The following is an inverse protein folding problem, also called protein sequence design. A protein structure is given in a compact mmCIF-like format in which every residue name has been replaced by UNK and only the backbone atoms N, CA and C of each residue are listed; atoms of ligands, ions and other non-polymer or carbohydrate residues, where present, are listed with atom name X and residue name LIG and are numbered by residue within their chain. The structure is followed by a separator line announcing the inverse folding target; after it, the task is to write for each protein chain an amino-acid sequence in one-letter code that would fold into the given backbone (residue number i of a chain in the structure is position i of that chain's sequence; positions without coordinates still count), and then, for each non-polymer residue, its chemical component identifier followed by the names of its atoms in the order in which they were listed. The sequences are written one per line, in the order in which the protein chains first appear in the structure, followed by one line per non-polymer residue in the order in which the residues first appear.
data_IF_644883514044
#
_entry.id   IF_644883514044
#
_cell.length_a   1.000
_cell.length_b   1.000
_cell.length_c   1.000
_cell.angle_alpha   90.00
_cell.angle_beta   90.00
_cell.angle_gamma   90.00
#
_symmetry.space_group_name_H-M   'P 1'
#
loop_
_entity.id
_entity.type
_entity.pdbx_description
1 polymer ?
#
# COMPACT_ATOMS: atom_id res chain seq x y z
N UNK A 1 -3.03 6.88 -3.33
CA UNK A 1 -2.14 7.32 -2.86
C UNK A 1 -2.08 8.57 -3.59
N UNK A 2 -1.23 9.60 -3.17
CA UNK A 2 -0.64 10.87 -3.63
C UNK A 2 0.73 10.23 -4.18
N UNK A 3 1.24 10.56 -5.71
CA UNK A 3 2.67 10.60 -5.92
C UNK A 3 3.41 11.27 -5.15
N UNK A 4 4.79 11.44 -5.36
CA UNK A 4 6.07 11.94 -5.70
C UNK A 4 5.99 13.29 -5.80
N UNK A 5 5.39 13.03 -7.19
CA UNK A 5 5.00 14.96 -7.85
C UNK A 5 3.75 15.62 -7.45
N UNK A 6 3.24 15.19 -6.46
CA UNK A 6 2.15 16.16 -5.77
C UNK A 6 2.49 16.68 -4.67
N UNK A 7 3.67 15.63 -3.95
CA UNK A 7 3.91 16.20 -2.83
C UNK A 7 5.31 17.39 -2.97
N UNK A 8 5.97 17.22 -3.71
CA UNK A 8 6.91 18.35 -4.73
C UNK A 8 6.23 19.47 -4.90
N UNK A 9 5.23 19.08 -5.35
CA UNK A 9 4.68 20.72 -6.12
C UNK A 9 3.58 21.67 -4.64
N UNK A 10 3.54 20.44 -3.97
CA UNK A 10 3.22 21.40 -2.58
C UNK A 10 4.88 22.02 -2.13
N UNK A 11 5.65 21.15 -1.52
CA UNK A 11 6.98 21.79 -1.01
C UNK A 11 7.57 22.84 -1.59
N UNK A 12 7.55 23.12 -3.47
CA UNK A 12 7.83 23.62 -3.70
C UNK A 12 7.01 25.44 -4.55
N UNK A 13 5.79 25.36 -3.49
CA UNK A 13 5.01 26.41 -3.63
C UNK A 13 3.82 26.49 -4.84
N UNK A 14 4.02 25.55 -5.90
CA UNK A 14 3.67 25.52 -7.12
C UNK A 14 1.94 25.25 -6.77
N UNK A 15 1.54 24.06 -5.61
CA UNK A 15 0.05 24.19 -5.12
C UNK A 15 0.05 24.79 -3.82
N UNK A 16 -1.01 24.80 -3.34
CA UNK A 16 -1.53 24.95 -1.98
C UNK A 16 -1.71 23.57 -1.18
N UNK A 17 -1.02 23.16 -0.73
CA UNK A 17 -1.31 22.24 0.95
C UNK A 17 -0.52 21.76 1.79
N UNK A 18 -0.56 20.98 2.65
CA UNK A 18 -0.08 20.35 3.74
C UNK A 18 1.24 20.17 3.39
N UNK A 19 2.08 20.00 4.67
CA UNK A 19 3.39 19.30 4.33
C UNK A 19 3.13 17.64 4.58
N UNK A 20 3.73 17.13 2.79
CA UNK A 20 2.98 15.67 2.88
C UNK A 20 4.07 14.83 3.83
N UNK A 21 3.26 13.33 4.01
CA UNK A 21 3.86 12.04 4.11
C UNK A 21 3.57 11.08 3.41
N UNK A 22 3.93 10.77 2.66
CA UNK A 22 3.06 9.76 1.25
C UNK A 22 3.54 8.34 1.38
N UNK A 23 2.56 7.28 1.18
CA UNK A 23 3.37 6.13 0.59
C UNK A 23 2.67 5.65 -0.23
N UNK A 24 2.70 6.25 -1.39
CA UNK A 24 2.18 5.91 -2.98
C UNK A 24 1.21 5.50 -3.45
N UNK A 25 1.28 4.04 -2.27
CA UNK A 25 0.38 3.17 -2.58
C UNK A 25 0.09 2.14 -1.44
N UNK A 26 -0.47 1.29 -1.28
CA UNK A 26 -0.79 0.12 -0.12
C UNK A 26 -0.68 -1.14 -0.38
N UNK A 27 0.35 -1.93 -0.24
CA UNK A 27 0.12 -3.24 0.20
C UNK A 27 -0.60 -4.23 0.04
N UNK A 28 -0.83 -5.03 -0.58
CA UNK A 28 -2.40 -5.82 -0.44
C UNK A 28 -2.16 -6.92 -0.63
N UNK A 29 -2.44 -8.25 -0.56
CA UNK A 29 -2.63 -9.51 -0.51
C UNK A 29 -3.58 -9.71 -1.85
N UNK A 30 -3.54 -10.64 -3.24
CA UNK A 30 -4.84 -10.79 -4.05
C UNK A 30 -5.97 -11.15 -3.10
N UNK A 31 -6.77 -10.49 -3.61
CA UNK A 31 -8.45 -10.13 -3.41
C UNK A 31 -8.20 -9.53 -1.96
N UNK A 32 -7.11 -8.95 -1.18
CA UNK A 32 -7.14 -7.90 0.25
C UNK A 32 -8.26 -7.31 -0.35
N UNK A 33 -7.89 -6.14 0.80
CA UNK A 33 -8.89 -4.56 0.90
C UNK A 33 -8.54 -3.45 -0.24
N UNK A 34 -7.00 -4.21 -1.31
CA UNK A 34 -6.59 -2.80 -2.15
C UNK A 34 -6.45 -3.22 -3.12
N UNK A 35 -7.46 -4.86 -3.29
CA UNK A 35 -7.74 -5.30 -4.76
C UNK A 35 -9.12 -4.98 -4.94
N UNK A 36 -9.42 -4.47 -6.13
CA UNK A 36 -10.43 -3.93 -7.04
C UNK A 36 -10.94 -4.58 -8.06
N UNK A 37 -10.46 -6.35 -8.49
CA UNK A 37 -10.91 -6.93 -8.97
C UNK A 37 -12.05 -7.98 -8.25
N UNK A 38 -13.62 -7.38 -8.98
CA UNK A 38 -14.67 -8.36 -8.27
C UNK A 38 -14.65 -9.82 -8.77
N UNK A 39 -15.45 -10.45 -7.99
CA UNK A 39 -16.00 -12.05 -8.39
C UNK A 39 -16.62 -12.43 -9.66
N UNK A 40 -17.44 -11.11 -10.52
CA UNK A 40 -17.62 -10.71 -11.69
C UNK A 40 -16.69 -10.36 -12.68
N UNK A 41 -15.35 -10.66 -12.15
CA UNK A 41 -14.25 -9.93 -13.42
C UNK A 41 -14.42 -8.24 -13.88
N UNK A 42 -14.83 -7.42 -12.95
CA UNK A 42 -15.20 -6.22 -12.98
C UNK A 42 -14.11 -5.74 -12.39
N UNK A 43 -13.31 -4.91 -12.92
CA UNK A 43 -12.46 -3.87 -11.79
C UNK A 43 -13.34 -2.36 -11.00
N UNK A 44 -13.17 -2.53 -10.10
CA UNK A 44 -13.75 -1.20 -9.33
C UNK A 44 -12.99 0.37 -9.97
N UNK A 45 -14.32 1.28 -10.58
CA UNK A 45 -13.01 2.47 -11.07
C UNK A 45 -12.39 2.87 -10.21
N UNK A 46 -11.15 3.09 -10.47
CA UNK A 46 -9.98 4.12 -9.82
C UNK A 46 -9.88 5.47 -10.56
N UNK A 47 -9.68 6.35 -9.72
CA UNK A 47 -9.89 7.32 -10.35
C UNK A 47 -8.18 7.72 -10.81
N UNK A 48 -7.40 6.71 -10.86
CA UNK A 48 -6.26 6.53 -11.37
C UNK A 48 -5.86 4.85 -11.67
N UNK A 49 -6.07 5.25 -12.89
CA UNK A 49 -5.45 3.19 -13.41
C UNK A 49 -4.41 3.72 -14.16
N UNK A 50 -3.33 2.53 -14.59
CA UNK A 50 -2.39 2.57 -15.57
C UNK A 50 -1.47 3.90 -14.79
N UNK A 51 -1.31 4.35 -13.96
CA UNK A 51 -0.44 5.67 -13.41
C UNK A 51 1.37 5.23 -12.91
N UNK A 52 2.27 5.12 -14.10
CA UNK A 52 3.70 5.18 -13.70
C UNK A 52 3.98 5.02 -11.79
N UNK A 53 3.91 6.57 -11.89
CA UNK A 53 3.84 7.14 -10.29
C UNK A 53 3.23 6.22 -9.19
N UNK A 54 2.07 5.50 -9.46
CA UNK A 54 1.45 4.70 -8.19
C UNK A 54 1.45 3.45 -8.92
N UNK A 55 2.47 2.81 -8.74
CA UNK A 55 2.58 1.38 -9.02
C UNK A 55 1.59 0.41 -8.28
N UNK A 56 0.97 -0.52 -8.93
CA UNK A 56 0.28 -1.80 -8.08
C UNK A 56 0.73 -2.20 -6.72
N UNK A 57 -0.02 -1.96 -5.72
CA UNK A 57 0.34 -2.77 -4.58
C UNK A 57 0.60 -4.27 -3.93
N UNK A 58 -0.41 -5.00 -4.97
CA UNK A 58 -0.63 -6.24 -4.93
C UNK A 58 0.44 -6.84 -5.28
N UNK A 59 0.97 -8.08 -4.36
CA UNK A 59 1.71 -8.90 -3.97
C UNK A 59 1.46 -9.81 -3.21
N UNK A 60 2.00 -11.46 -3.33
CA UNK A 60 1.78 -12.56 -2.58
C UNK A 60 3.19 -13.76 -2.56
N UNK A 61 3.16 -13.40 -1.32
CA UNK A 61 4.50 -14.14 -0.89
C UNK A 61 5.69 -13.40 -0.37
N UNK A 62 6.74 -14.05 0.04
CA UNK A 62 7.77 -13.17 0.47
C UNK A 62 8.82 -12.52 -0.65
N UNK A 63 9.02 -13.19 -1.65
CA UNK A 63 9.89 -12.03 -2.08
C UNK A 63 9.26 -11.40 -3.08
N UNK A 64 7.73 -11.66 -3.60
CA UNK A 64 7.08 -10.44 -4.46
C UNK A 64 6.87 -9.20 -3.46
N UNK A 65 6.15 -9.27 -2.33
CA UNK A 65 6.30 -8.32 -0.78
C UNK A 65 7.80 -7.38 -0.75
N UNK A 66 8.82 -7.96 -0.82
CA UNK A 66 10.05 -7.56 -0.62
C UNK A 66 10.23 -6.76 -2.00
N UNK A 67 10.15 -7.36 -3.48
CA UNK A 67 10.27 -6.33 -4.37
C UNK A 67 9.07 -5.44 -4.51
N UNK A 68 7.78 -5.56 -3.69
CA UNK A 68 6.75 -4.63 -4.35
C UNK A 68 7.44 -2.96 -3.00
N UNK A 69 7.69 -3.64 -1.63
CA UNK A 69 8.28 -2.59 -1.13
C UNK A 69 9.31 -1.78 -2.01
N UNK A 70 10.42 -2.18 -2.34
CA UNK A 70 11.44 -1.89 -3.28
C UNK A 70 10.92 -1.00 -4.18
N UNK A 71 9.91 -1.04 -4.88
CA UNK A 71 9.25 -0.37 -5.84
C UNK A 71 8.24 0.81 -5.30
N UNK A 72 7.88 0.68 -3.85
CA UNK A 72 6.92 2.08 -3.39
C UNK A 72 8.14 2.48 -3.01
N UNK A 73 9.22 2.31 -2.27
CA UNK A 73 10.08 3.24 -2.12
C UNK A 73 10.92 4.13 -3.60
N UNK A 74 10.94 3.31 -4.60
CA UNK A 74 11.78 3.92 -5.85
C UNK A 74 10.72 4.76 -5.92
N UNK A 75 9.21 4.30 -6.00
CA UNK A 75 8.34 5.35 -6.18
C UNK A 75 8.04 7.01 -5.34
N UNK A 76 8.85 7.37 -4.37
CA UNK A 76 9.15 8.04 -3.66
C UNK A 76 8.60 7.37 -2.04
N UNK A 77 8.03 6.79 -1.89
CA UNK A 77 7.15 6.27 -0.75
C UNK A 77 7.69 7.18 0.89
N UNK A 78 7.29 7.65 1.53
CA UNK A 78 8.27 7.78 2.72
C UNK A 78 7.65 7.06 3.73
N UNK A 79 7.09 6.20 3.93
CA UNK A 79 6.25 4.86 4.74
C UNK A 79 5.44 4.12 3.97
N UNK A 80 5.91 2.85 4.44
CA UNK A 80 4.98 1.58 3.92
C UNK A 80 3.62 1.18 4.68
N UNK A 81 2.87 1.30 3.67
CA UNK A 81 1.38 0.94 4.23
C UNK A 81 0.84 -0.06 3.99
N UNK A 82 0.65 -0.86 4.56
CA UNK A 82 0.16 -2.36 4.51
C UNK A 82 -1.75 -2.57 4.64
N UNK A 83 -2.25 -3.55 4.21
CA UNK A 83 -3.71 -3.93 4.52
C UNK A 83 -3.36 -5.51 5.71
N UNK A 84 -3.00 -5.33 7.44
CA UNK A 84 -3.19 -6.36 7.39
C UNK A 84 -4.57 -7.46 8.10
N UNK A 85 -5.17 -6.97 7.60
CA UNK A 85 -6.77 -6.89 7.59
C UNK A 85 -7.72 -6.88 6.28
N UNK A 86 -8.73 -7.19 6.18
CA UNK A 86 -9.59 -6.83 5.22
C UNK A 86 -10.12 -5.62 5.67
N UNK A 87 -11.19 -5.00 4.42
CA UNK A 87 -11.85 -4.00 5.26
C UNK A 87 -13.21 -3.71 5.06
N UNK A 88 -14.16 -2.18 5.04
CA UNK A 88 -15.52 -2.28 4.84
C UNK A 88 -15.70 -2.06 3.62
N UNK A 89 -15.17 -1.63 2.62
CA UNK A 89 -15.06 -0.78 1.33
C UNK A 89 -14.53 -1.72 0.33
N UNK A 90 -14.37 -2.94 0.34
CA UNK A 90 -13.63 -3.76 -0.68
C UNK A 90 -14.30 -4.79 -0.56
N UNK A 91 -14.66 -5.64 -2.32
CA UNK A 91 -15.13 -6.59 -2.88
C UNK A 91 -15.31 -7.89 -2.71
N UNK A 92 -13.98 -8.09 -1.94
CA UNK A 92 -13.96 -9.71 -1.71
C UNK A 92 -12.94 -10.54 -0.41
N UNK A 93 -13.25 -9.26 0.18
CA UNK A 93 -12.28 -9.55 2.20
C UNK A 93 -13.50 -9.05 2.78
N UNK A 94 -13.52 -9.33 4.33
CA UNK A 94 -13.80 -8.69 5.60
C UNK A 94 -13.00 -8.21 6.36
N UNK A 95 -13.47 -7.21 7.47
CA UNK A 95 -12.48 -6.87 8.83
C UNK A 95 -11.99 -7.90 9.34
N UNK A 96 -12.63 -9.07 9.57
CA UNK A 96 -12.33 -9.85 10.51
C UNK A 96 -11.50 -11.17 9.94
N UNK A 97 -10.72 -10.87 8.60
CA UNK A 97 -9.94 -11.64 7.60
C UNK A 97 -8.63 -11.10 7.89
N UNK A 98 -7.66 -11.79 8.18
CA UNK A 98 -6.33 -11.50 8.65
C UNK A 98 -5.45 -11.30 6.96
N UNK A 99 -4.63 -10.29 6.76
CA UNK A 99 -4.24 -10.59 5.40
C UNK A 99 -2.39 -10.46 5.50
N UNK A 100 -1.80 -11.00 4.64
CA UNK A 100 -0.47 -10.75 4.92
C UNK A 100 -0.21 -11.86 5.79
N UNK A 101 0.89 -13.29 5.28
CA UNK A 101 1.74 -13.92 6.81
C UNK A 101 2.13 -12.84 7.77
N UNK A 102 2.82 -13.29 8.26
CA UNK A 102 3.99 -12.99 9.83
C UNK A 102 4.99 -12.90 8.87
N UNK A 103 5.75 -13.53 8.25
CA UNK A 103 6.61 -13.81 7.90
C UNK A 103 6.82 -12.64 6.83
N UNK A 104 5.54 -12.42 5.34
CA UNK A 104 5.51 -11.44 4.90
C UNK A 104 5.50 -9.93 5.52
N UNK A 105 4.66 -9.63 6.60
CA UNK A 105 4.84 -8.69 7.07
C UNK A 105 6.23 -7.94 8.16
N UNK A 106 7.16 -9.39 8.52
CA UNK A 106 8.47 -9.21 8.96
C UNK A 106 9.56 -8.83 7.60
N UNK A 107 9.06 -9.21 6.51
CA UNK A 107 9.76 -8.91 5.22
C UNK A 107 9.83 -7.35 4.90
N UNK A 108 8.23 -6.97 5.04
CA UNK A 108 7.71 -5.68 4.48
C UNK A 108 8.92 -4.57 5.42
N UNK A 109 8.69 -5.09 6.96
CA UNK A 109 9.60 -4.22 8.14
C UNK A 109 11.10 -3.77 7.87
N UNK A 110 11.36 -5.55 7.53
CA UNK A 110 13.06 -5.28 7.01
C UNK A 110 13.72 -4.64 6.19
N UNK A 111 12.91 -4.86 4.72
CA UNK A 111 13.01 -3.64 3.69
C UNK A 111 12.94 -2.08 3.93
N UNK A 112 11.97 -1.46 4.89
CA UNK A 112 11.69 -0.74 5.47
C UNK A 112 12.80 0.18 6.03
N UNK A 113 13.02 -0.92 6.88
CA UNK A 113 14.30 -0.22 7.71
C UNK A 113 16.04 -0.48 7.56
N UNK A 114 16.20 -1.05 6.00
CA UNK A 114 17.47 -1.29 5.75
C UNK A 114 17.18 0.25 4.56
N UNK A 115 15.78 0.83 4.08
CA UNK A 115 15.81 2.11 3.36
C UNK A 115 15.48 3.04 4.39
N UNK A 116 16.69 3.48 5.16
CA UNK A 116 16.50 4.56 6.03
C UNK A 116 15.72 5.13 7.32
N UNK A 117 15.34 3.27 7.87
CA UNK A 117 14.41 3.44 8.89
C UNK A 117 13.29 4.00 8.65
N UNK A 118 12.34 3.37 7.44
CA UNK A 118 11.53 4.01 7.19
C UNK A 118 10.35 3.23 7.55
N UNK A 119 8.84 3.67 8.29
CA UNK A 119 7.97 3.19 9.06
C UNK A 119 7.25 2.17 8.04
N UNK A 120 6.79 1.47 8.73
CA UNK A 120 5.39 0.62 8.37
C UNK A 120 3.99 0.96 9.15
N UNK A 121 3.09 0.94 8.36
CA UNK A 121 1.63 1.13 8.83
C UNK A 121 0.69 -0.07 8.27
N UNK A 122 0.26 -0.49 9.45
CA UNK A 122 -0.83 -1.25 9.20
C UNK A 122 -2.08 -0.55 9.25
N UNK A 123 -3.29 -0.97 8.33
CA UNK A 123 -4.87 -1.14 8.52
C UNK A 123 -4.59 -2.36 9.13
N UNK A 124 -5.30 -2.49 10.41
CA UNK A 124 -5.87 -3.86 11.18
C UNK A 124 -7.32 -3.34 11.63
N UNK A 125 -8.31 -3.49 11.52
CA UNK A 125 -9.84 -4.20 12.31
C UNK A 125 -10.18 -4.88 13.06
N UNK A 126 -10.05 -6.47 12.60
CA UNK A 126 -9.83 -7.70 13.16
C UNK A 126 -8.93 -7.57 14.39
N UNK A 127 -9.34 -8.37 15.40
CA UNK A 127 -8.65 -7.90 16.50
C UNK A 127 -6.93 -9.29 15.93
N UNK A 128 -7.13 -10.39 15.14
CA UNK A 128 -6.16 -11.12 14.92
C UNK A 128 -5.01 -9.97 14.49
N UNK A 129 -5.21 -8.69 13.14
CA UNK A 129 -4.58 -8.48 12.60
C UNK A 129 -3.83 -7.32 13.45
N UNK A 130 -4.13 -6.75 14.56
CA UNK A 130 -3.34 -5.73 15.47
C UNK A 130 -2.71 -6.17 16.13
#
# INVERSE_FOLDING_TARGET
GADQGIKEAVQNGLILGPRMQISVNALTITGGHGDKLTKSAITMPSFIEDYPGLPTGICDGVEEVRKKVREMLRAGADVIKVHATGGVTSPTDHPDFTQFSIEELKVMVEEAQFRGNRKVMAHAQGLQGV
#
